data_IF_036040491811
#
_entry.id   IF_036040491811
#
_cell.length_a   1.000
_cell.length_b   1.000
_cell.length_c   1.000
_cell.angle_alpha   90.00
_cell.angle_beta   90.00
_cell.angle_gamma   90.00
#
_symmetry.space_group_name_H-M   'P 1'
#
loop_
_entity.id
_entity.type
_entity.pdbx_description
1 polymer ?
#
# COMPACT_ATOMS: atom_id res chain seq x y z
N UNK A 1 8.44 -52.11 -15.79
CA UNK A 1 7.45 -51.60 -16.64
C UNK A 1 6.67 -50.59 -15.42
N UNK A 2 7.21 -49.23 -15.63
CA UNK A 2 6.99 -48.20 -15.00
C UNK A 2 5.68 -48.04 -15.16
N UNK A 3 4.33 -47.98 -14.70
CA UNK A 3 2.97 -48.07 -14.83
C UNK A 3 2.47 -47.00 -15.41
N UNK A 4 2.19 -46.51 -16.99
CA UNK A 4 1.66 -45.72 -17.21
C UNK A 4 0.48 -44.88 -16.55
N UNK A 5 -0.20 -45.26 -15.72
CA UNK A 5 -1.44 -44.97 -14.86
C UNK A 5 -0.43 -43.67 -13.69
N UNK A 6 0.55 -44.21 -13.16
CA UNK A 6 1.47 -43.86 -12.14
C UNK A 6 2.32 -42.58 -12.35
N UNK A 7 2.48 -42.54 -13.90
CA UNK A 7 3.46 -41.75 -13.92
C UNK A 7 2.34 -40.29 -14.48
N UNK A 8 0.96 -40.75 -14.63
CA UNK A 8 0.26 -39.51 -15.46
C UNK A 8 -0.16 -38.70 -13.76
N UNK A 9 -0.07 -39.54 -12.76
CA UNK A 9 -0.68 -39.36 -11.28
C UNK A 9 0.46 -38.70 -10.75
N UNK A 10 1.70 -38.78 -10.94
CA UNK A 10 2.84 -38.06 -10.42
C UNK A 10 2.89 -37.21 -11.08
N UNK A 11 2.62 -37.03 -12.70
CA UNK A 11 3.10 -35.71 -13.21
C UNK A 11 1.98 -34.46 -12.76
N UNK A 12 0.89 -35.11 -12.41
CA UNK A 12 -0.37 -33.92 -11.77
C UNK A 12 0.18 -33.27 -10.91
N UNK A 13 0.76 -34.57 -9.88
CA UNK A 13 1.22 -33.74 -8.33
C UNK A 13 2.16 -32.95 -8.28
N UNK A 14 2.99 -33.37 -9.34
CA UNK A 14 4.04 -32.42 -9.59
C UNK A 14 3.72 -30.88 -10.01
N UNK A 15 3.41 -31.35 -11.09
CA UNK A 15 2.50 -29.82 -12.02
C UNK A 15 2.19 -29.07 -10.98
N UNK A 16 1.10 -29.46 -9.96
CA UNK A 16 0.38 -28.67 -8.85
C UNK A 16 1.56 -28.03 -7.29
N UNK A 17 2.47 -28.98 -7.07
CA UNK A 17 3.42 -28.64 -6.21
C UNK A 17 4.13 -27.30 -6.84
N UNK A 18 4.67 -27.92 -8.29
CA UNK A 18 5.61 -26.52 -8.80
C UNK A 18 4.99 -25.31 -8.71
N UNK A 19 4.02 -25.28 -9.42
CA UNK A 19 2.70 -24.29 -9.44
C UNK A 19 2.34 -23.53 -7.81
N UNK A 20 2.12 -24.14 -6.90
CA UNK A 20 2.39 -23.89 -5.31
C UNK A 20 3.89 -22.84 -5.31
N UNK A 21 4.64 -24.08 -5.47
CA UNK A 21 6.08 -23.15 -5.08
C UNK A 21 6.22 -21.76 -6.10
N UNK A 22 5.93 -21.58 -7.09
CA UNK A 22 5.86 -20.64 -7.59
C UNK A 22 4.84 -19.01 -7.46
N UNK A 23 3.99 -19.79 -6.70
CA UNK A 23 3.18 -18.88 -6.25
C UNK A 23 4.00 -18.60 -4.89
N UNK A 24 4.46 -19.41 -4.11
CA UNK A 24 5.00 -19.39 -2.86
C UNK A 24 6.12 -18.00 -2.97
N UNK A 25 6.71 -18.68 -3.56
CA UNK A 25 8.16 -17.80 -3.76
C UNK A 25 7.98 -16.24 -4.57
N UNK A 26 6.99 -16.40 -5.52
CA UNK A 26 6.50 -14.90 -5.51
C UNK A 26 5.64 -14.12 -4.96
N UNK A 27 5.22 -14.61 -3.72
CA UNK A 27 4.38 -13.79 -2.45
C UNK A 27 5.60 -13.86 -1.69
N UNK A 28 6.80 -14.10 -1.13
CA UNK A 28 7.49 -14.29 -0.75
C UNK A 28 8.89 -12.73 -1.83
N UNK A 29 9.09 -12.91 -2.34
CA UNK A 29 9.64 -11.26 -3.03
C UNK A 29 8.74 -10.66 -3.23
N UNK A 30 7.37 -10.61 -3.51
CA UNK A 30 6.68 -9.27 -3.05
C UNK A 30 6.52 -8.57 -2.11
N UNK A 31 6.70 -9.65 -0.85
CA UNK A 31 6.45 -8.87 0.42
C UNK A 31 7.90 -8.27 0.70
N UNK A 32 8.64 -8.87 0.75
CA UNK A 32 10.17 -7.91 0.57
C UNK A 32 10.31 -6.48 -0.23
N UNK A 33 9.77 -6.22 -1.13
CA UNK A 33 10.06 -5.54 -1.84
C UNK A 33 9.15 -4.45 -1.48
N UNK A 34 8.00 -4.71 -0.91
CA UNK A 34 6.67 -3.89 -0.30
C UNK A 34 7.28 -3.53 0.87
N UNK A 35 8.11 -4.41 1.95
CA UNK A 35 8.80 -3.81 2.80
C UNK A 35 10.34 -3.09 2.77
N UNK A 36 10.73 -3.29 1.53
CA UNK A 36 11.59 -2.20 1.06
C UNK A 36 11.20 -0.70 1.20
N UNK A 37 10.53 -0.24 0.01
CA UNK A 37 9.20 0.47 -0.41
C UNK A 37 8.66 1.18 1.27
N UNK A 38 8.05 0.34 1.66
CA UNK A 38 7.69 1.10 3.26
C UNK A 38 9.23 1.49 3.84
N UNK A 39 9.96 1.01 4.16
CA UNK A 39 11.12 1.91 4.61
C UNK A 39 11.69 2.82 3.89
N UNK A 40 11.55 2.61 2.93
CA UNK A 40 12.09 4.32 2.22
C UNK A 40 11.16 5.06 2.27
N UNK A 41 10.11 5.15 2.24
CA UNK A 41 8.85 6.07 2.60
C UNK A 41 8.90 6.69 4.00
N UNK A 42 9.12 5.46 4.55
CA UNK A 42 9.66 6.09 6.49
C UNK A 42 10.81 6.83 6.62
N UNK A 43 12.12 6.49 5.86
CA UNK A 43 13.41 7.21 5.45
C UNK A 43 13.04 8.92 5.02
N UNK A 44 12.15 9.31 4.02
CA UNK A 44 11.66 10.58 3.62
C UNK A 44 10.62 10.78 4.76
N UNK A 45 9.87 10.38 4.95
CA UNK A 45 9.14 11.19 6.50
C UNK A 45 9.75 11.58 7.26
N UNK A 46 10.78 10.99 7.59
CA UNK A 46 11.91 11.19 8.50
C UNK A 46 12.78 12.28 8.53
N UNK A 47 12.94 12.67 7.38
CA UNK A 47 13.82 13.59 6.55
C UNK A 47 12.79 15.40 6.69
N UNK A 48 11.49 14.83 6.02
CA UNK A 48 10.49 15.63 6.34
C UNK A 48 10.44 16.26 7.52
N UNK A 49 10.16 15.32 8.68
CA UNK A 49 10.09 15.84 9.94
C UNK A 49 11.10 16.70 10.24
N UNK A 50 12.36 16.41 10.27
CA UNK A 50 13.80 17.07 10.22
C UNK A 50 13.82 18.37 9.41
N UNK A 51 13.41 18.19 8.67
CA UNK A 51 13.08 19.52 7.90
C UNK A 51 12.24 20.49 8.42
N UNK A 52 10.77 20.31 8.91
CA UNK A 52 10.19 20.99 9.69
C UNK A 52 10.38 21.52 10.72
N UNK A 53 11.40 20.52 11.54
CA UNK A 53 11.91 20.90 13.05
C UNK A 53 12.69 22.53 12.63
N UNK A 54 13.55 22.04 11.28
CA UNK A 54 14.63 23.27 11.52
C UNK A 54 13.86 24.44 11.13
N UNK A 55 13.22 24.78 10.03
CA UNK A 55 12.73 25.80 9.82
C UNK A 55 11.59 26.42 11.03
N UNK A 56 10.83 25.79 11.89
CA UNK A 56 10.40 25.89 13.39
C UNK A 56 11.44 26.77 14.28
N UNK A 57 12.69 25.98 13.93
CA UNK A 57 13.74 26.34 15.32
C UNK A 57 14.28 27.72 14.63
N UNK A 58 14.47 27.92 13.06
CA UNK A 58 15.11 29.65 12.48
C UNK A 58 13.96 30.24 12.73
N UNK A 59 12.71 29.75 12.36
CA UNK A 59 11.74 31.01 12.59
C UNK A 59 11.81 31.58 13.79
N UNK A 60 11.93 30.63 14.96
CA UNK A 60 11.49 31.26 16.36
C UNK A 60 12.75 32.03 16.54
N UNK A 61 14.00 31.07 16.45
CA UNK A 61 15.50 32.41 16.80
C UNK A 61 15.75 33.34 16.46
N UNK A 62 16.02 34.11 17.67
CA UNK A 62 16.18 35.44 17.21
C UNK A 62 17.07 36.43 16.51
N UNK A 63 18.18 35.79 16.01
CA UNK A 63 19.37 35.53 15.71
C UNK A 63 19.61 34.85 14.60
N UNK A 64 18.89 34.98 13.24
CA UNK A 64 19.21 34.28 12.31
C UNK A 64 20.33 34.72 11.61
N UNK A 65 21.90 33.87 11.93
CA UNK A 65 23.33 34.38 10.90
C UNK A 65 23.16 33.45 9.64
N UNK A 66 21.48 33.66 9.08
CA UNK A 66 22.04 33.09 7.69
C UNK A 66 22.66 31.86 7.00
N UNK A 67 22.73 30.90 7.89
CA UNK A 67 23.28 29.61 7.95
C UNK A 67 22.36 28.59 7.36
N UNK A 68 20.73 28.79 7.36
CA UNK A 68 20.32 28.01 7.11
C UNK A 68 19.86 27.75 5.95
N UNK A 69 19.69 27.03 4.75
CA UNK A 69 19.07 27.37 3.69
C UNK A 69 17.23 26.81 3.58
N UNK A 70 16.90 27.98 4.28
CA UNK A 70 14.90 27.78 4.19
C UNK A 70 14.63 27.50 2.92
N UNK A 71 14.74 27.39 1.51
CA UNK A 71 14.21 27.04 0.50
C UNK A 71 14.65 25.83 -0.03
N UNK A 72 16.15 25.24 0.59
CA UNK A 72 16.50 23.78 0.52
C UNK A 72 15.27 23.03 1.02
N UNK A 73 14.64 23.32 2.57
CA UNK A 73 14.12 22.51 3.74
C UNK A 73 12.76 22.62 3.11
N UNK A 74 12.38 24.02 2.48
CA UNK A 74 10.88 24.24 1.77
C UNK A 74 10.51 23.04 0.66
N UNK A 75 11.68 23.26 0.07
CA UNK A 75 12.00 22.34 -1.09
C UNK A 75 11.73 20.78 -0.68
N UNK A 76 12.24 20.35 0.56
CA UNK A 76 11.68 18.78 0.78
C UNK A 76 10.74 18.84 1.43
N UNK A 77 9.84 19.94 1.90
CA UNK A 77 8.52 19.56 2.65
C UNK A 77 8.02 19.46 1.09
N UNK A 78 7.87 20.58 0.14
CA UNK A 78 7.14 20.39 -1.27
C UNK A 78 7.41 19.07 -1.88
N UNK A 79 8.73 18.32 -1.76
CA UNK A 79 8.71 17.11 -2.68
C UNK A 79 7.88 16.11 -2.39
N UNK A 80 7.35 16.27 -1.23
CA UNK A 80 6.38 15.21 -0.60
C UNK A 80 5.11 15.21 -1.74
N UNK A 81 5.03 14.64 -2.56
CA UNK A 81 3.56 14.78 -3.72
C UNK A 81 2.96 13.37 -3.57
N UNK A 82 2.99 12.72 -2.99
CA UNK A 82 2.86 10.72 -2.97
C UNK A 82 2.14 10.80 -1.47
N UNK A 83 3.16 10.93 -0.62
CA UNK A 83 2.63 10.56 1.04
C UNK A 83 1.87 11.55 1.32
N UNK A 84 0.38 10.93 2.13
CA UNK A 84 -0.58 11.77 2.50
C UNK A 84 0.42 11.83 4.38
N UNK A 85 -0.28 13.31 4.84
CA UNK A 85 0.49 13.57 5.68
C UNK A 85 -0.26 14.43 6.50
N UNK A 86 -0.34 14.75 7.59
CA UNK A 86 -1.16 15.19 8.88
C UNK A 86 -0.34 15.62 9.91
N UNK A 87 -0.08 16.51 9.99
CA UNK A 87 0.85 17.29 10.92
C UNK A 87 -0.42 18.34 12.01
N UNK A 88 0.49 17.96 13.41
CA UNK A 88 -0.46 17.81 14.36
C UNK A 88 -0.07 18.71 15.93
N UNK A 89 -0.54 19.63 16.63
CA UNK A 89 0.07 19.61 17.56
C UNK A 89 0.26 18.47 18.60
N UNK A 90 0.59 18.87 19.83
CA UNK A 90 0.37 18.34 21.31
C UNK A 90 -1.31 17.47 21.56
N UNK A 91 -2.09 18.79 21.43
CA UNK A 91 -3.46 18.16 22.10
C UNK A 91 -3.98 17.24 20.77
N UNK A 92 -3.75 17.36 19.41
CA UNK A 92 -4.24 16.56 18.11
C UNK A 92 -4.80 17.38 17.12
N UNK A 93 -4.44 18.75 18.03
CA UNK A 93 -5.45 19.50 16.30
C UNK A 93 -4.59 19.86 15.09
N UNK A 94 -5.10 19.44 13.93
CA UNK A 94 -4.58 19.93 13.11
C UNK A 94 -4.06 20.99 12.30
N UNK A 95 -2.72 20.89 12.17
CA UNK A 95 -1.98 22.14 12.04
C UNK A 95 -2.06 22.32 10.34
N UNK A 96 -1.47 20.80 9.37
CA UNK A 96 -1.09 20.97 8.41
C UNK A 96 -1.18 19.51 7.59
N UNK A 97 -2.10 19.11 6.77
CA UNK A 97 -1.84 18.72 5.78
C UNK A 97 -1.61 18.93 4.24
N UNK A 98 -1.30 17.26 3.43
CA UNK A 98 -0.77 16.86 2.60
C UNK A 98 -1.09 16.20 1.63
N UNK A 99 -1.73 15.79 0.64
CA UNK A 99 -2.00 14.75 -0.40
C UNK A 99 -2.86 13.88 0.23
N UNK A 100 -3.97 14.36 0.56
CA UNK A 100 -5.21 13.78 0.89
C UNK A 100 -6.24 14.70 -0.16
N UNK A 101 -7.41 13.59 -0.69
CA UNK A 101 -8.72 13.98 -1.37
C UNK A 101 -9.85 14.40 -1.19
N UNK A 102 -9.88 15.83 -0.61
CA UNK A 102 -10.60 16.09 0.78
C UNK A 102 -12.20 16.26 -0.32
N UNK A 103 -13.51 15.85 0.72
CA UNK A 103 -14.23 15.96 -0.24
C UNK A 103 -14.99 16.74 -0.65
N UNK A 104 -14.68 17.63 -0.03
CA UNK A 104 -14.80 19.48 -0.80
C UNK A 104 -13.73 20.08 -1.33
N UNK A 105 -13.19 19.79 -2.89
CA UNK A 105 -12.23 20.97 -3.49
C UNK A 105 -12.09 21.94 -3.11
N UNK A 106 -10.88 22.62 -3.25
CA UNK A 106 -10.37 24.14 -3.12
C UNK A 106 -10.62 24.06 -1.99
N UNK A 107 -10.57 23.88 -0.66
CA UNK A 107 -10.47 23.92 0.71
C UNK A 107 -9.00 23.95 1.27
N UNK A 108 -8.30 25.19 1.64
CA UNK A 108 -7.29 24.91 2.35
C UNK A 108 -7.21 25.87 3.65
N UNK A 109 -6.30 24.59 4.28
CA UNK A 109 -6.69 25.32 5.63
C UNK A 109 -5.22 26.49 5.90
N UNK A 110 -5.59 27.67 6.31
CA UNK A 110 -4.52 28.88 6.64
C UNK A 110 -4.94 29.48 7.47
N UNK A 111 -4.30 30.83 7.74
CA UNK A 111 -4.54 31.32 8.98
C UNK A 111 -5.91 32.19 8.62
N UNK A 112 -6.67 32.10 9.89
CA UNK A 112 -7.72 33.08 9.81
C UNK A 112 -9.00 32.11 9.04
N UNK A 113 -8.65 31.12 8.06
CA UNK A 113 -9.54 30.55 7.41
C UNK A 113 -10.14 28.79 7.87
N UNK A 114 -10.95 28.39 8.55
CA UNK A 114 -10.98 27.80 8.78
C UNK A 114 -11.42 26.58 7.74
N UNK A 115 -11.26 25.20 7.51
CA UNK A 115 -11.34 24.03 6.90
C UNK A 115 -13.13 23.91 7.13
N UNK A 116 -14.08 23.78 5.29
CA UNK A 116 -15.43 23.32 5.90
C UNK A 116 -15.51 22.14 6.88
N UNK A 117 -16.95 22.15 7.19
CA UNK A 117 -17.08 20.52 8.36
C UNK A 117 -16.30 19.28 7.61
N UNK A 118 -17.02 19.49 6.98
CA UNK A 118 -16.90 17.80 5.84
C UNK A 118 -15.46 17.84 5.94
N UNK A 119 -14.44 18.71 5.21
CA UNK A 119 -13.38 18.29 5.10
C UNK A 119 -12.83 17.99 6.69
N UNK A 120 -13.09 18.78 7.61
CA UNK A 120 -12.41 18.87 9.17
C UNK A 120 -13.20 17.37 9.44
N UNK A 121 -14.07 17.04 9.91
CA UNK A 121 -14.75 15.13 9.97
C UNK A 121 -14.06 14.25 9.26
N UNK A 122 -13.54 14.74 8.03
CA UNK A 122 -12.70 13.53 6.93
C UNK A 122 -11.74 13.48 7.28
N UNK A 123 -10.67 14.60 7.78
CA UNK A 123 -9.15 14.67 8.20
C UNK A 123 -9.16 14.32 9.69
N UNK A 124 -10.63 14.25 10.29
CA UNK A 124 -10.19 13.50 11.68
C UNK A 124 -10.57 12.33 11.84
N UNK A 125 -11.25 12.11 11.43
CA UNK A 125 -11.47 10.07 10.92
C UNK A 125 -9.67 9.74 10.61
N UNK A 126 -9.13 10.40 9.18
CA UNK A 126 -8.17 9.84 8.75
C UNK A 126 -6.97 9.88 10.16
N UNK A 127 -6.81 11.19 11.02
CA UNK A 127 -6.09 10.69 11.73
C UNK A 127 -6.22 10.04 13.16
N UNK A 128 -7.53 9.90 13.30
CA UNK A 128 -8.04 8.24 14.10
C UNK A 128 -7.22 7.16 13.28
N UNK A 129 -7.23 6.76 11.79
CA UNK A 129 -7.11 5.68 11.15
C UNK A 129 -5.43 5.53 11.61
N UNK A 130 -4.52 6.67 11.21
CA UNK A 130 -3.33 6.65 11.16
C UNK A 130 -3.18 6.56 12.60
N UNK A 131 -3.34 6.97 13.52
CA UNK A 131 -3.13 7.23 14.94
C UNK A 131 -2.81 5.64 15.62
N UNK A 132 -4.20 4.72 15.33
CA UNK A 132 -4.10 3.54 14.98
C UNK A 132 -3.14 2.40 14.33
N UNK A 133 -2.60 2.94 13.53
CA UNK A 133 -1.60 2.62 12.71
C UNK A 133 -0.02 2.52 13.12
N UNK A 134 0.14 3.17 14.09
CA UNK A 134 1.08 3.78 14.88
C UNK A 134 2.51 4.26 13.99
N UNK A 135 1.68 4.56 12.49
CA UNK A 135 2.65 5.36 11.30
C UNK A 135 2.65 6.97 12.24
N UNK A 136 3.70 7.17 12.75
CA UNK A 136 3.80 8.18 13.33
C UNK A 136 5.53 8.86 13.82
N UNK A 137 5.53 10.23 13.66
CA UNK A 137 6.90 10.67 14.03
C UNK A 137 6.50 12.06 14.62
N UNK A 138 7.15 12.03 16.20
CA UNK A 138 7.14 12.79 16.97
C UNK A 138 8.52 13.90 16.22
N UNK A 139 7.92 15.22 16.77
CA UNK A 139 8.78 16.41 16.17
C UNK A 139 9.13 17.18 17.45
N UNK A 140 9.99 17.06 18.65
CA UNK A 140 10.26 17.76 19.09
C UNK A 140 11.10 19.25 18.96
N UNK A 141 9.56 20.31 19.05
CA UNK A 141 9.91 21.75 18.43
C UNK A 141 10.80 22.87 19.48
N UNK A 142 10.09 22.49 20.80
CA UNK A 142 10.95 23.54 21.74
C UNK A 142 10.61 22.75 22.98
N UNK A 143 11.16 23.37 24.36
CA UNK A 143 10.99 22.50 25.35
C UNK A 143 9.77 22.64 25.78
N UNK A 144 8.72 21.28 25.95
CA UNK A 144 7.41 21.03 25.87
C UNK A 144 6.40 21.25 25.05
N UNK A 145 7.05 21.34 23.76
CA UNK A 145 6.22 21.53 22.77
C UNK A 145 6.62 20.50 21.45
N UNK A 146 5.74 19.63 21.50
CA UNK A 146 5.75 18.24 20.63
C UNK A 146 4.54 18.63 19.71
N UNK A 147 4.99 18.55 18.22
CA UNK A 147 4.10 17.93 17.15
C UNK A 147 4.22 16.84 16.97
N UNK A 148 3.08 16.33 16.11
CA UNK A 148 2.81 14.75 15.40
C UNK A 148 2.85 14.62 14.53
N UNK A 149 3.62 14.05 13.44
CA UNK A 149 3.72 13.63 11.79
C UNK A 149 3.44 12.06 11.70
N UNK A 150 2.15 12.20 11.34
CA UNK A 150 1.21 11.28 10.92
C UNK A 150 1.02 10.95 9.09
N UNK A 151 1.80 9.69 8.77
CA UNK A 151 1.71 9.65 7.14
C UNK A 151 0.72 8.52 7.09
N UNK A 152 0.39 8.10 5.83
CA UNK A 152 -0.42 6.76 5.72
C UNK A 152 0.93 6.23 4.29
N UNK A 153 0.41 5.45 3.91
CA UNK A 153 1.43 4.52 1.98
C UNK A 153 0.98 5.14 1.30
N UNK A 154 1.75 5.81 0.16
CA UNK A 154 1.41 6.61 -0.64
C UNK A 154 0.57 5.67 -1.37
N UNK A 155 0.05 6.34 -2.61
CA UNK A 155 -1.02 5.55 -3.30
C UNK A 155 -0.10 4.39 -4.33
N UNK A 156 1.06 4.46 -4.57
CA UNK A 156 2.08 3.75 -5.07
C UNK A 156 2.14 2.50 -4.26
N UNK A 157 2.14 2.39 -2.89
CA UNK A 157 2.50 1.59 -1.97
C UNK A 157 1.46 0.50 -1.90
N UNK A 158 0.68 1.31 -1.54
CA UNK A 158 -0.84 0.56 -1.95
C UNK A 158 -1.29 -0.33 -2.33
N UNK A 159 -1.31 0.25 -3.92
CA UNK A 159 -1.76 -0.29 -5.38
C UNK A 159 -0.08 -1.90 -5.04
N UNK A 160 0.56 -1.45 -5.00
CA UNK A 160 1.64 -2.79 -4.61
C UNK A 160 1.28 -3.60 -3.84
N UNK A 161 0.71 -3.41 -2.91
CA UNK A 161 0.93 -4.48 -1.61
C UNK A 161 -0.70 -5.04 -2.43
N UNK A 162 -1.73 -4.67 -2.93
CA UNK A 162 -3.08 -5.42 -3.27
C UNK A 162 -2.32 -6.60 -4.49
N UNK A 163 -1.50 -5.90 -5.28
CA UNK A 163 -0.84 -6.64 -6.68
C UNK A 163 -0.36 -8.01 -6.02
N UNK A 164 -0.07 -8.45 -5.47
CA UNK A 164 0.42 -9.78 -5.26
C UNK A 164 -1.35 -10.82 -5.16
N UNK A 165 -1.82 -10.52 -4.55
CA UNK A 165 -3.57 -10.94 -4.36
C UNK A 165 -4.01 -10.84 -5.42
N UNK A 166 -4.11 -9.95 -6.28
CA UNK A 166 -4.83 -10.19 -7.47
C UNK A 166 -4.40 -11.10 -8.07
N UNK A 167 -2.90 -10.99 -8.42
CA UNK A 167 -2.10 -12.38 -9.42
C UNK A 167 -2.78 -13.54 -8.62
N UNK A 168 -2.45 -13.70 -7.54
CA UNK A 168 -2.65 -15.19 -6.61
C UNK A 168 -4.31 -15.41 -6.83
N UNK A 169 -5.02 -14.65 -7.35
CA UNK A 169 -6.85 -14.94 -7.68
C UNK A 169 -7.34 -15.06 -9.27
N UNK A 170 -6.09 -14.54 -9.97
CA UNK A 170 -6.18 -14.20 -11.58
C UNK A 170 -5.94 -16.24 -11.65
N UNK A 171 -4.15 -16.59 -11.12
CA UNK A 171 -3.76 -18.10 -11.01
C UNK A 171 -4.90 -18.67 -10.68
N UNK A 172 -5.76 -18.28 -9.60
CA UNK A 172 -6.69 -19.60 -8.93
C UNK A 172 -7.78 -19.61 -9.98
N UNK A 173 -8.15 -18.44 -11.09
CA UNK A 173 -9.43 -18.50 -11.50
C UNK A 173 -8.87 -19.61 -12.66
N UNK A 174 -7.30 -19.18 -13.28
CA UNK A 174 -7.20 -20.21 -14.21
C UNK A 174 -6.73 -21.55 -14.25
N UNK A 175 -6.22 -22.28 -12.88
CA UNK A 175 -6.39 -23.57 -12.50
C UNK A 175 -8.11 -23.74 -12.49
N UNK A 176 -9.04 -23.28 -12.07
CA UNK A 176 -10.56 -23.44 -12.03
C UNK A 176 -10.97 -23.54 -13.96
N UNK A 177 -10.71 -22.97 -14.77
CA UNK A 177 -11.30 -22.86 -16.03
C UNK A 177 -10.48 -24.50 -16.80
N UNK A 178 -9.19 -24.53 -16.41
CA UNK A 178 -8.30 -25.38 -16.84
C UNK A 178 -8.96 -26.72 -16.37
N UNK A 179 -8.80 -26.88 -15.45
CA UNK A 179 -9.90 -28.32 -14.30
C UNK A 179 -11.09 -28.29 -14.95
N UNK A 180 -12.02 -27.45 -15.26
CA UNK A 180 -13.25 -27.61 -15.92
C UNK A 180 -13.19 -27.84 -16.87
N UNK A 181 -12.50 -27.43 -17.65
CA UNK A 181 -11.85 -27.88 -19.49
C UNK A 181 -11.54 -29.31 -19.23
N UNK A 182 -10.74 -29.81 -18.48
CA UNK A 182 -10.75 -30.92 -18.47
C UNK A 182 -11.65 -31.97 -18.36
N UNK A 183 -12.63 -31.61 -17.17
CA UNK A 183 -13.56 -32.73 -16.92
C UNK A 183 -14.59 -32.90 -17.85
N UNK A 184 -15.47 -31.26 -18.85
CA UNK A 184 -15.99 -31.30 -20.16
C UNK A 184 -15.18 -31.96 -20.96
N UNK A 185 -14.37 -31.93 -21.19
CA UNK A 185 -13.54 -33.02 -22.41
C UNK A 185 -13.38 -34.44 -21.96
N UNK A 186 -13.57 -34.94 -20.75
CA UNK A 186 -13.74 -36.05 -20.42
C UNK A 186 -14.80 -36.74 -20.22
N UNK A 187 -16.73 -35.49 -19.92
CA UNK A 187 -18.03 -36.04 -20.23
C UNK A 187 -18.36 -36.22 -22.02
N UNK A 188 -17.96 -35.16 -22.61
CA UNK A 188 -17.68 -35.49 -24.02
C UNK A 188 -17.51 -37.01 -24.90
N UNK A 189 -16.15 -37.36 -24.18
CA UNK A 189 -15.76 -38.72 -24.64
C UNK A 189 -16.49 -39.65 -23.78
N UNK A 190 -17.09 -39.89 -22.99
CA UNK A 190 -17.62 -40.61 -22.19
C UNK A 190 -18.98 -40.80 -23.16
N UNK A 191 -19.68 -39.80 -23.46
CA UNK A 191 -21.16 -39.72 -24.27
C UNK A 191 -20.96 -40.01 -25.56
N UNK A 192 -19.55 -40.22 -26.23
CA UNK A 192 -19.29 -40.87 -27.66
C UNK A 192 -19.15 -42.23 -27.85
N UNK A 193 -18.81 -42.97 -26.84
CA UNK A 193 -18.51 -43.86 -26.23
C UNK A 193 -19.94 -44.57 -26.16
N UNK A 194 -20.91 -44.35 -25.44
CA UNK A 194 -22.27 -44.34 -24.96
C UNK A 194 -22.87 -44.51 -26.67
N UNK A 195 -22.80 -43.69 -27.52
CA UNK A 195 -23.54 -43.56 -28.66
C UNK A 195 -23.16 -44.51 -29.36
N UNK A 196 -22.11 -44.51 -29.24
CA UNK A 196 -21.16 -45.86 -30.55
C UNK A 196 -21.80 -47.28 -30.20
N UNK A 197 -21.85 -47.53 -28.79
CA UNK A 197 -22.41 -48.91 -28.40
C UNK A 197 -24.57 -49.16 -28.86
N UNK A 198 -24.56 -47.66 -28.89
CA UNK A 198 -26.28 -47.77 -29.03
C UNK A 198 -26.47 -48.08 -30.41
N UNK A 199 -25.67 -47.99 -31.02
CA UNK A 199 -25.55 -48.03 -33.04
C UNK A 199 -25.06 -49.23 -33.18
N UNK A 200 -24.96 -50.36 -32.60
CA UNK A 200 -24.34 -51.68 -33.64
C UNK A 200 -25.79 -52.65 -32.61
N UNK A 201 -26.43 -52.11 -31.93
CA UNK A 201 -27.78 -53.42 -31.26
C UNK A 201 -29.04 -52.34 -32.34
#
# INVERSE_FOLDING_TARGET
MANIYELRRYGKIAFLVSAAAVVALFLYFSDGLIRDLSAVERDRMQLWADATKEIVSVTTAADDDGGTDIDFLLGIIKGNTTIPVLLTDGEGNILQYRNFDLPVPGDTLGIGTPLQQRNTDYLNEKLADLAESGKMIEIDIAPGEVQKLYYDDSTLLKRMSVFPYILVLVMLAFIAVVYFAVLSTKKAEQNKVWVGLSKET
#
